data_IF_493147294041
#
_entry.id   IF_493147294041
#
_cell.length_a   1.000
_cell.length_b   1.000
_cell.length_c   1.000
_cell.angle_alpha   90.00
_cell.angle_beta   90.00
_cell.angle_gamma   90.00
#
_symmetry.space_group_name_H-M   'P 1'
#
loop_
_entity.id
_entity.type
_entity.pdbx_description
1 polymer ?
#
# COMPACT_ATOMS: atom_id res chain seq x y z
N UNK A 1 -8.11 6.55 13.44
CA UNK A 1 -9.23 6.89 12.39
C UNK A 1 -9.42 5.05 13.13
N UNK A 2 -8.85 4.20 12.94
CA UNK A 2 -10.16 2.88 12.97
C UNK A 2 -10.69 2.99 14.28
N UNK A 3 -9.78 3.31 15.54
CA UNK A 3 -10.33 3.31 16.89
C UNK A 3 -11.61 3.96 16.92
N UNK A 4 -11.27 4.74 16.32
CA UNK A 4 -12.96 6.40 15.92
C UNK A 4 -13.98 5.29 15.67
N UNK A 5 -13.36 4.61 13.99
CA UNK A 5 -14.20 3.90 13.58
C UNK A 5 -15.39 2.54 14.20
N UNK A 6 -14.61 1.87 15.48
CA UNK A 6 -14.82 1.04 16.24
C UNK A 6 -15.71 1.87 16.92
N UNK A 7 -15.54 3.01 17.78
CA UNK A 7 -16.40 3.84 18.57
C UNK A 7 -17.70 3.71 18.10
N UNK A 8 -17.74 4.52 16.49
CA UNK A 8 -18.52 4.55 15.66
C UNK A 8 -19.39 3.71 15.21
N UNK A 9 -19.13 2.23 15.26
CA UNK A 9 -19.65 1.32 14.73
C UNK A 9 -20.71 0.83 15.74
N UNK A 10 -19.91 0.77 17.46
CA UNK A 10 -20.60 0.77 18.49
C UNK A 10 -21.72 1.47 18.41
N UNK A 11 -22.43 2.49 17.74
CA UNK A 11 -23.50 3.22 17.91
C UNK A 11 -24.66 2.25 17.09
N UNK A 12 -25.93 2.04 17.26
CA UNK A 12 -26.76 1.23 16.86
C UNK A 12 -26.92 1.79 15.72
N UNK A 13 -27.34 0.45 14.64
CA UNK A 13 -27.16 0.79 13.12
C UNK A 13 -28.10 1.66 12.34
N UNK A 14 -29.24 1.84 13.24
CA UNK A 14 -30.47 2.93 13.08
C UNK A 14 -29.81 4.59 12.98
N UNK A 15 -29.60 4.92 14.26
CA UNK A 15 -29.08 6.19 14.51
C UNK A 15 -28.14 6.08 13.46
N UNK A 16 -26.88 5.44 13.63
CA UNK A 16 -25.97 5.20 12.56
C UNK A 16 -25.93 5.48 11.08
N UNK A 17 -26.93 4.57 10.90
CA UNK A 17 -26.87 4.63 8.89
C UNK A 17 -28.12 5.71 8.79
N UNK A 18 -29.09 6.37 9.50
CA UNK A 18 -30.14 7.39 9.28
C UNK A 18 -30.10 8.40 9.59
N UNK A 19 -29.19 8.58 10.65
CA UNK A 19 -28.96 9.95 11.18
C UNK A 19 -27.81 10.97 11.16
N UNK A 20 -26.34 10.07 11.96
CA UNK A 20 -25.02 10.54 11.96
C UNK A 20 -24.12 9.93 10.57
N UNK A 21 -24.60 9.17 9.72
CA UNK A 21 -23.70 8.83 8.42
C UNK A 21 -24.33 10.10 7.62
N UNK A 22 -25.18 10.23 6.89
CA UNK A 22 -25.58 11.30 6.28
C UNK A 22 -25.10 12.90 6.67
N UNK A 23 -25.31 12.96 8.00
CA UNK A 23 -25.18 14.57 8.48
C UNK A 23 -23.48 14.35 8.91
N UNK A 24 -22.74 13.70 8.88
CA UNK A 24 -20.97 13.79 8.85
C UNK A 24 -20.82 14.03 7.54
N UNK A 25 -21.30 13.44 6.13
CA UNK A 25 -21.07 13.36 5.23
C UNK A 25 -21.00 14.64 3.81
N UNK A 26 -22.28 15.12 4.27
CA UNK A 26 -22.72 16.26 4.21
C UNK A 26 -22.41 17.80 4.99
N UNK A 27 -21.05 17.42 5.79
CA UNK A 27 -20.00 18.19 6.39
C UNK A 27 -19.30 19.10 5.20
N UNK A 28 -18.96 20.60 5.38
CA UNK A 28 -17.93 20.91 4.13
C UNK A 28 -16.18 20.59 4.79
N UNK A 29 -16.17 20.01 3.29
CA UNK A 29 -14.76 19.29 3.31
C UNK A 29 -13.61 19.89 4.00
N UNK A 30 -13.23 21.36 3.36
CA UNK A 30 -11.91 22.23 4.07
C UNK A 30 -11.86 21.84 5.14
N UNK A 31 -12.94 21.47 6.38
CA UNK A 31 -13.25 21.57 7.54
C UNK A 31 -12.96 20.20 8.31
N UNK A 32 -13.40 19.31 7.54
CA UNK A 32 -14.23 17.89 8.16
C UNK A 32 -13.37 16.65 7.27
N UNK A 33 -12.65 17.00 6.43
CA UNK A 33 -12.24 15.63 5.53
C UNK A 33 -11.98 14.09 6.56
N UNK A 34 -11.29 14.60 7.38
CA UNK A 34 -11.39 13.59 8.45
C UNK A 34 -12.61 12.70 8.88
N UNK A 35 -13.61 13.28 9.06
CA UNK A 35 -14.62 13.09 9.54
C UNK A 35 -15.57 12.73 8.51
N UNK A 36 -15.25 13.43 7.16
CA UNK A 36 -16.31 12.76 5.60
C UNK A 36 -15.33 11.05 5.41
N UNK A 37 -14.28 11.10 5.64
CA UNK A 37 -13.27 9.97 5.72
C UNK A 37 -14.16 8.70 6.43
N UNK A 38 -14.09 9.16 8.00
CA UNK A 38 -14.82 8.26 8.77
C UNK A 38 -15.95 8.01 8.56
N UNK A 39 -17.39 8.90 7.74
CA UNK A 39 -18.77 8.44 7.72
C UNK A 39 -18.36 7.12 6.54
N UNK A 40 -17.76 7.75 5.31
CA UNK A 40 -17.88 6.79 4.67
C UNK A 40 -16.83 5.62 4.57
N UNK A 41 -16.00 5.43 5.52
CA UNK A 41 -15.15 4.03 5.83
C UNK A 41 -16.26 3.77 7.03
N UNK A 42 -16.67 3.87 7.79
CA UNK A 42 -18.35 3.56 8.49
C UNK A 42 -19.41 2.34 7.72
N UNK A 43 -19.61 2.92 5.90
CA UNK A 43 -20.33 1.89 5.34
C UNK A 43 -19.37 0.51 4.92
N UNK A 44 -18.64 0.52 5.22
CA UNK A 44 -17.47 -0.47 5.10
C UNK A 44 -17.58 -1.06 6.22
N UNK A 45 -18.40 -2.18 6.26
CA UNK A 45 -18.63 -3.82 6.99
C UNK A 45 -18.04 -4.50 7.19
N UNK A 46 -17.86 -5.40 5.81
CA UNK A 46 -17.13 -6.10 5.90
C UNK A 46 -15.60 -5.89 6.04
N UNK A 47 -14.37 -6.54 6.91
CA UNK A 47 -13.39 -6.81 7.66
C UNK A 47 -12.12 -6.60 6.25
N UNK A 48 -13.01 -7.33 4.85
CA UNK A 48 -12.08 -7.43 4.15
C UNK A 48 -11.91 -6.13 3.40
N UNK A 49 -13.29 -5.52 2.88
CA UNK A 49 -13.32 -3.97 2.42
C UNK A 49 -12.38 -2.94 3.03
N UNK A 50 -12.79 -3.22 4.14
CA UNK A 50 -11.86 -2.41 5.12
C UNK A 50 -10.48 -2.22 5.32
N UNK A 51 -10.00 -3.37 5.06
CA UNK A 51 -8.55 -3.60 5.12
C UNK A 51 -7.95 -3.13 3.66
N UNK A 52 -8.96 -3.80 2.54
CA UNK A 52 -8.90 -3.42 1.70
C UNK A 52 -8.42 -1.67 0.70
N UNK A 53 -9.33 -1.09 1.59
CA UNK A 53 -9.79 0.31 1.31
C UNK A 53 -7.96 0.90 1.58
N UNK A 54 -7.71 0.39 2.58
CA UNK A 54 -6.16 0.75 3.64
C UNK A 54 -5.42 0.41 2.54
N UNK A 55 -5.32 -0.67 2.06
CA UNK A 55 -4.05 -1.05 1.48
C UNK A 55 -3.79 -0.34 -0.05
N UNK A 56 -5.13 -0.29 -0.38
CA UNK A 56 -5.31 0.22 -2.17
C UNK A 56 -4.41 1.21 -2.35
N UNK A 57 -3.73 1.29 -3.59
CA UNK A 57 -2.62 2.65 -4.14
C UNK A 57 -3.43 2.80 -4.66
N UNK A 58 -4.24 2.49 -5.67
CA UNK A 58 -4.86 3.44 -6.73
C UNK A 58 -6.15 2.89 -6.47
N UNK A 59 -6.96 3.81 -6.26
CA UNK A 59 -8.24 3.67 -6.76
C UNK A 59 -9.11 3.86 -7.17
N UNK A 60 -10.76 3.25 -7.30
CA UNK A 60 -11.33 2.17 -8.17
C UNK A 60 -11.47 3.20 -9.27
N UNK A 61 -11.69 4.29 -9.06
CA UNK A 61 -12.49 5.46 -9.94
C UNK A 61 -10.82 5.46 -11.27
N UNK A 62 -9.98 5.77 -10.06
CA UNK A 62 -8.43 6.00 -11.04
C UNK A 62 -8.25 4.51 -12.32
N UNK A 63 -8.53 3.48 -11.29
CA UNK A 63 -8.36 2.21 -11.74
C UNK A 63 -9.20 2.18 -13.33
N UNK A 64 -10.30 2.42 -12.87
CA UNK A 64 -11.18 2.15 -14.31
C UNK A 64 -10.72 2.95 -15.24
N UNK A 65 -10.13 3.84 -15.18
CA UNK A 65 -9.70 5.11 -16.23
C UNK A 65 -8.71 4.04 -16.53
N UNK A 66 -7.71 3.68 -16.48
CA UNK A 66 -6.60 3.06 -16.41
C UNK A 66 -6.74 1.66 -17.49
N UNK A 67 -7.65 0.75 -16.98
CA UNK A 67 -7.69 -0.75 -17.56
C UNK A 67 -8.48 -0.84 -18.68
N UNK A 68 -8.45 -1.87 -19.58
CA UNK A 68 -9.47 -2.33 -20.60
C UNK A 68 -10.08 -3.70 -20.52
N UNK A 69 -11.70 -3.31 -20.29
CA UNK A 69 -12.38 -4.34 -19.47
C UNK A 69 -12.73 -4.32 -17.99
N UNK A 70 -12.68 -2.84 -17.34
CA UNK A 70 -13.21 -2.97 -16.17
C UNK A 70 -12.37 -3.65 -14.98
N UNK A 71 -12.90 -3.58 -13.73
CA UNK A 71 -12.10 -4.12 -12.27
C UNK A 71 -12.49 -5.36 -12.56
N UNK A 72 -11.05 -6.43 -12.28
CA UNK A 72 -11.25 -7.48 -12.03
C UNK A 72 -11.98 -8.83 -11.13
N UNK A 73 -11.94 -9.70 -10.84
CA UNK A 73 -12.39 -10.08 -9.61
C UNK A 73 -11.80 -10.42 -8.61
N UNK A 74 -12.11 -9.49 -7.39
CA UNK A 74 -11.20 -9.59 -6.72
C UNK A 74 -11.74 -10.61 -5.05
N UNK A 75 -12.73 -11.08 -5.47
CA UNK A 75 -13.84 -12.18 -4.42
C UNK A 75 -12.99 -13.18 -3.86
N UNK A 76 -11.83 -13.49 -4.40
CA UNK A 76 -11.06 -14.79 -4.13
C UNK A 76 -10.01 -13.97 -2.73
N UNK A 77 -9.18 -12.87 -3.27
CA UNK A 77 -9.05 -11.86 -2.29
C UNK A 77 -9.38 -11.53 -1.42
N UNK A 78 -10.30 -11.32 -1.45
CA UNK A 78 -11.39 -10.58 -0.26
C UNK A 78 -11.94 -12.42 0.80
N UNK A 79 -12.14 -13.04 0.23
CA UNK A 79 -12.25 -14.36 0.98
C UNK A 79 -11.09 -15.04 1.52
N UNK A 80 -9.92 -14.86 1.10
CA UNK A 80 -8.94 -15.03 2.19
C UNK A 80 -8.76 -14.17 2.98
N UNK A 81 -9.04 -12.88 2.99
CA UNK A 81 -8.65 -11.93 3.39
C UNK A 81 -9.64 -11.93 5.03
N UNK A 82 -10.71 -12.24 4.11
CA UNK A 82 -12.20 -12.62 5.48
C UNK A 82 -11.68 -13.31 6.74
N UNK A 83 -10.92 -14.83 6.03
CA UNK A 83 -10.30 -15.71 7.06
C UNK A 83 -9.43 -15.16 7.74
N UNK A 84 -8.24 -14.16 7.70
CA UNK A 84 -7.16 -13.88 8.48
C UNK A 84 -7.69 -12.75 9.10
N UNK A 85 -8.98 -11.61 8.86
CA UNK A 85 -9.34 -10.49 8.94
C UNK A 85 -10.97 -10.99 10.54
N UNK A 86 -11.14 -12.46 10.84
CA UNK A 86 -12.37 -13.04 11.12
C UNK A 86 -11.96 -13.46 12.31
N UNK A 87 -10.71 -13.74 12.86
CA UNK A 87 -10.46 -14.25 13.90
C UNK A 87 -11.05 -13.76 15.14
N UNK A 88 -11.41 -14.61 15.97
CA UNK A 88 -12.54 -13.93 17.12
C UNK A 88 -11.56 -14.07 18.91
N UNK A 89 -10.09 -14.36 18.41
CA UNK A 89 -9.45 -14.00 19.44
C UNK A 89 -9.51 -12.28 20.12
N UNK A 90 -9.38 -11.53 19.38
CA UNK A 90 -9.79 -10.24 19.95
C UNK A 90 -10.77 -9.23 18.75
N UNK A 91 -11.45 -8.26 19.42
CA UNK A 91 -12.89 -7.56 19.25
C UNK A 91 -11.99 -6.57 18.16
N UNK A 92 -10.52 -6.13 18.33
CA UNK A 92 -10.15 -4.98 17.79
C UNK A 92 -9.74 -5.43 16.07
N UNK A 93 -10.53 -4.82 15.55
CA UNK A 93 -9.85 -4.57 14.00
C UNK A 93 -8.60 -4.10 13.59
N UNK A 94 -8.39 -3.29 14.61
CA UNK A 94 -6.82 -2.52 14.28
C UNK A 94 -5.89 -3.78 14.76
N UNK A 95 -6.26 -5.19 15.85
CA UNK A 95 -5.50 -5.99 16.07
C UNK A 95 -5.08 -6.78 14.71
N UNK A 96 -6.60 -7.51 14.32
CA UNK A 96 -6.75 -8.18 13.41
C UNK A 96 -5.49 -7.93 12.13
N UNK A 97 -6.48 -6.61 11.94
CA UNK A 97 -5.24 -5.84 10.89
C UNK A 97 -3.87 -5.72 10.88
N UNK A 98 -3.18 -5.95 12.56
CA UNK A 98 -1.68 -6.12 12.25
C UNK A 98 -1.75 -7.30 12.25
N UNK A 99 -2.07 -8.55 13.07
CA UNK A 99 -1.82 -9.53 12.17
C UNK A 99 -1.85 -10.30 11.05
N UNK A 100 -2.74 -9.39 9.96
CA UNK A 100 -2.71 -9.45 9.04
C UNK A 100 -1.42 -9.08 7.84
N UNK A 101 -1.06 -7.98 8.87
CA UNK A 101 0.47 -7.33 8.02
C UNK A 101 1.21 -8.08 8.60
N UNK A 102 1.48 -8.79 9.51
CA UNK A 102 2.86 -10.06 9.51
C UNK A 102 2.93 -10.93 9.18
N UNK A 103 1.54 -11.65 8.75
CA UNK A 103 0.82 -13.12 7.61
C UNK A 103 1.38 -12.61 6.06
N UNK A 104 0.70 -11.24 5.57
CA UNK A 104 0.79 -11.14 4.30
C UNK A 104 1.67 -9.86 3.91
N UNK A 105 1.55 -8.23 3.65
CA UNK A 105 2.70 -7.38 3.69
C UNK A 105 4.09 -7.86 4.56
N UNK A 106 4.36 -7.98 5.28
CA UNK A 106 5.68 -8.41 5.80
C UNK A 106 6.19 -9.56 5.45
N UNK A 107 5.62 -10.48 5.37
CA UNK A 107 6.62 -11.57 4.27
C UNK A 107 6.82 -11.59 3.09
N UNK A 108 5.44 -11.28 2.35
CA UNK A 108 5.70 -11.29 0.93
C UNK A 108 5.94 -10.36 0.44
N UNK A 109 6.64 -9.16 1.08
CA UNK A 109 6.96 -7.71 0.49
C UNK A 109 7.49 -7.01 0.93
N UNK A 110 8.20 -6.68 2.70
CA UNK A 110 9.15 -6.13 3.19
C UNK A 110 10.00 -7.42 3.46
N UNK A 111 10.19 -8.46 3.53
CA UNK A 111 10.71 -9.55 4.12
C UNK A 111 11.78 -9.77 2.74
N UNK A 112 10.78 -10.29 1.86
CA UNK A 112 11.35 -10.75 1.00
C UNK A 112 12.23 -9.52 -0.24
N UNK A 113 12.08 -8.53 -0.03
CA UNK A 113 12.80 -7.46 -0.61
C UNK A 113 13.82 -7.48 0.04
N UNK A 114 13.82 -6.97 1.25
CA UNK A 114 15.30 -6.98 2.14
C UNK A 114 16.19 -8.10 1.59
N UNK A 115 15.59 -9.53 1.97
CA UNK A 115 16.14 -10.81 1.56
C UNK A 115 17.10 -10.48 0.32
N UNK A 116 16.07 -10.41 -1.13
CA UNK A 116 16.75 -10.56 -1.90
C UNK A 116 17.82 -9.17 -2.62
N UNK A 117 17.31 -8.58 -2.03
CA UNK A 117 18.60 -6.84 -2.27
C UNK A 117 19.65 -7.53 -1.87
N UNK A 118 19.43 -7.49 -0.24
CA UNK A 118 20.91 -7.91 0.79
C UNK A 118 21.82 -9.12 0.48
N UNK A 119 20.80 -10.15 -0.08
CA UNK A 119 21.48 -11.36 -0.68
C UNK A 119 21.88 -10.94 -2.04
N UNK A 120 21.79 -10.21 -3.22
CA UNK A 120 22.44 -9.80 -4.30
C UNK A 120 23.84 -8.97 -4.14
N UNK A 121 23.91 -8.59 -2.60
CA UNK A 121 25.11 -8.15 -2.04
C UNK A 121 26.38 -8.96 -1.68
N UNK A 122 25.67 -10.56 -0.87
CA UNK A 122 26.21 -11.24 -0.56
C UNK A 122 26.15 -10.16 1.13
N UNK A 123 24.84 -9.43 1.88
CA UNK A 123 24.71 -9.28 2.56
C UNK A 123 23.87 -10.02 3.29
N UNK A 124 23.71 -10.55 4.78
CA UNK A 124 23.09 -11.04 5.70
C UNK A 124 22.21 -10.18 6.58
N UNK A 125 20.82 -9.53 5.94
CA UNK A 125 20.19 -8.39 6.71
C UNK A 125 19.58 -9.67 8.15
N UNK A 126 19.43 -9.11 9.74
CA UNK A 126 18.24 -9.01 10.17
C UNK A 126 17.86 -8.30 11.01
N UNK A 127 16.68 -9.01 11.29
CA UNK A 127 15.18 -7.76 12.12
C UNK A 127 14.99 -8.31 13.28
N UNK A 128 15.80 -7.51 14.37
CA UNK A 128 15.36 -8.27 15.53
C UNK A 128 14.36 -7.90 16.32
N UNK A 129 13.10 -6.80 15.34
CA UNK A 129 11.92 -6.42 16.08
C UNK A 129 11.05 -7.47 15.67
N UNK A 130 11.39 -8.30 14.72
CA UNK A 130 10.53 -9.57 14.08
C UNK A 130 11.15 -10.65 14.85
N UNK A 131 12.08 -10.68 16.15
CA UNK A 131 11.86 -11.93 16.85
C UNK A 131 10.35 -12.63 17.37
N UNK A 132 10.30 -13.86 17.15
CA UNK A 132 8.78 -14.61 17.75
C UNK A 132 8.43 -13.94 19.25
N UNK A 133 9.30 -13.98 20.01
CA UNK A 133 9.35 -13.86 21.66
C UNK A 133 8.77 -12.72 22.02
N UNK A 134 9.23 -11.38 20.60
CA UNK A 134 8.44 -9.86 20.87
C UNK A 134 7.28 -9.57 19.94
N UNK A 135 7.43 -10.52 19.08
CA UNK A 135 6.14 -10.19 18.16
C UNK A 135 4.90 -10.97 18.81
N UNK A 136 5.15 -12.17 19.05
CA UNK A 136 4.11 -12.55 20.12
C UNK A 136 3.95 -12.06 21.81
N UNK A 137 4.81 -10.97 22.20
CA UNK A 137 4.43 -10.62 23.54
C UNK A 137 3.27 -8.86 22.75
N UNK A 138 3.76 -8.51 21.69
CA UNK A 138 3.25 -7.46 21.23
C UNK A 138 1.76 -7.66 20.73
N UNK A 139 1.44 -8.88 20.15
CA UNK A 139 -0.14 -9.73 19.82
C UNK A 139 -0.79 -9.57 20.73
N UNK A 140 -0.26 -9.98 21.76
CA UNK A 140 -0.96 -10.32 23.30
C UNK A 140 -1.33 -9.10 24.02
N UNK A 141 -0.62 -7.69 23.70
CA UNK A 141 -0.51 -6.91 24.33
C UNK A 141 -1.71 -5.76 24.21
N UNK A 142 -2.61 -5.80 24.96
CA UNK A 142 -4.23 -4.79 24.73
C UNK A 142 -3.81 -3.64 23.96
N UNK A 143 -4.55 -2.72 22.87
CA UNK A 143 -3.88 -2.20 22.10
C UNK A 143 -3.85 -0.64 23.13
N UNK A 144 -3.99 -0.22 24.07
CA UNK A 144 -4.30 0.73 25.01
C UNK A 144 -2.59 1.35 25.05
N UNK A 145 -1.96 -0.04 25.47
CA UNK A 145 -0.12 -0.17 25.32
C UNK A 145 0.57 0.71 24.03
N UNK A 146 0.01 0.19 22.58
CA UNK A 146 0.53 0.74 21.76
C UNK A 146 0.03 1.70 20.76
N UNK A 147 -0.76 2.08 21.31
CA UNK A 147 -2.08 3.47 20.96
C UNK A 147 -2.11 4.30 21.99
N UNK A 148 -1.57 5.16 22.46
CA UNK A 148 -1.90 5.91 23.84
C UNK A 148 -2.41 6.99 23.24
N UNK A 149 -3.27 7.94 23.43
CA UNK A 149 -3.55 9.15 23.10
C UNK A 149 -3.79 10.29 21.79
N UNK A 150 -3.77 9.10 20.86
CA UNK A 150 -3.81 9.27 18.94
C UNK A 150 -1.77 9.01 18.86
N UNK A 151 -1.46 8.75 19.77
CA UNK A 151 0.22 8.24 19.76
C UNK A 151 0.18 6.90 19.16
N UNK A 152 0.99 6.36 18.53
CA UNK A 152 1.85 4.80 18.12
C UNK A 152 3.40 4.66 18.60
N UNK A 153 3.55 3.27 18.66
CA UNK A 153 4.42 2.67 19.21
C UNK A 153 5.09 3.07 20.85
N UNK A 154 3.77 3.61 21.89
CA UNK A 154 3.74 4.01 23.03
C UNK A 154 4.62 3.29 23.90
N UNK A 155 4.59 1.90 24.02
CA UNK A 155 5.34 1.04 24.88
C UNK A 155 6.70 1.11 24.39
N UNK A 156 6.87 1.15 23.13
CA UNK A 156 8.24 1.06 22.26
C UNK A 156 9.19 2.20 22.79
N UNK A 157 8.02 3.24 22.81
CA UNK A 157 9.25 4.68 23.09
C UNK A 157 9.41 4.64 25.10
N UNK A 158 8.03 4.32 25.65
CA UNK A 158 8.70 4.12 26.76
C UNK A 158 9.58 3.33 27.34
N UNK A 159 9.80 2.05 26.83
CA UNK A 159 11.06 1.34 27.43
C UNK A 159 12.31 1.40 26.39
N UNK A 160 12.42 2.53 25.91
CA UNK A 160 13.88 2.91 25.49
C UNK A 160 14.27 4.72 26.02
N UNK A 161 13.16 4.92 26.68
CA UNK A 161 13.30 6.54 27.17
C UNK A 161 14.84 7.21 27.66
N UNK A 162 15.38 6.30 28.59
CA UNK A 162 16.32 6.41 29.21
C UNK A 162 18.08 5.89 27.96
N UNK A 163 17.60 5.53 27.33
CA UNK A 163 19.06 4.86 25.89
C UNK A 163 18.24 5.66 24.86
N UNK A 164 17.47 6.23 24.59
CA UNK A 164 17.07 7.37 22.97
C UNK A 164 17.34 8.82 23.31
N UNK A 165 17.99 9.76 22.43
CA UNK A 165 18.04 10.74 22.98
C UNK A 165 16.68 11.46 22.90
N UNK A 166 16.04 12.75 23.88
CA UNK A 166 14.80 12.93 23.61
C UNK A 166 14.20 13.57 22.05
N UNK A 167 15.58 14.41 21.47
CA UNK A 167 14.80 14.48 20.00
C UNK A 167 14.49 13.81 19.17
N UNK A 168 15.22 12.64 19.60
CA UNK A 168 14.42 11.13 18.35
C UNK A 168 13.28 10.44 18.82
N UNK A 169 13.32 10.70 20.20
CA UNK A 169 12.18 10.24 21.10
C UNK A 169 10.78 10.77 20.09
N UNK A 170 11.05 12.57 20.87
CA UNK A 170 10.03 13.12 19.71
C UNK A 170 9.66 13.27 18.66
N UNK A 171 10.59 12.42 17.35
CA UNK A 171 10.76 12.38 16.10
C UNK A 171 9.20 11.88 15.56
N UNK A 172 8.29 12.74 14.61
CA UNK A 172 7.39 12.07 14.33
C UNK A 172 7.45 10.64 13.48
N UNK A 173 7.06 10.20 13.19
CA UNK A 173 7.00 8.39 12.54
C UNK A 173 7.14 8.85 10.79
N UNK A 174 8.54 8.89 10.28
CA UNK A 174 9.11 9.38 9.24
C UNK A 174 8.64 7.75 8.36
N UNK A 175 8.13 7.54 6.89
CA UNK A 175 8.06 6.41 5.74
C UNK A 175 9.79 6.32 5.38
N UNK A 176 9.79 5.24 4.80
CA UNK A 176 11.12 5.00 4.01
C UNK A 176 10.13 5.01 2.85
N UNK A 177 9.79 6.13 2.29
CA UNK A 177 9.73 5.89 0.84
C UNK A 177 10.69 6.61 0.06
N UNK A 178 11.98 5.68 -0.96
CA UNK A 178 12.66 5.93 -2.36
C UNK A 178 11.89 7.58 -2.94
N UNK A 179 12.64 8.22 -3.76
CA UNK A 179 12.11 9.39 -5.02
C UNK A 179 12.27 8.73 -6.12
N UNK A 180 10.88 7.72 -5.73
CA UNK A 180 10.08 6.88 -7.30
C UNK A 180 10.06 7.77 -8.07
N UNK A 181 8.79 9.31 -7.69
CA UNK A 181 8.45 10.31 -8.70
C UNK A 181 9.63 10.87 -8.80
N UNK A 182 10.65 10.93 -8.48
CA UNK A 182 11.80 11.73 -9.02
C UNK A 182 12.57 10.70 -10.34
N UNK A 183 12.71 9.76 -9.42
CA UNK A 183 13.88 8.36 -10.64
C UNK A 183 12.89 8.52 -12.05
N UNK A 184 11.65 8.48 -11.53
CA UNK A 184 10.77 8.34 -13.24
C UNK A 184 10.85 9.41 -14.00
N UNK A 185 11.25 10.53 -13.59
CA UNK A 185 11.56 12.03 -14.57
C UNK A 185 13.01 11.84 -14.74
N UNK A 186 14.04 11.06 -14.06
CA UNK A 186 15.18 11.20 -14.65
C UNK A 186 15.83 9.70 -14.71
N UNK A 187 16.45 9.20 -13.70
CA UNK A 187 17.00 7.56 -13.95
C UNK A 187 16.76 6.77 -14.91
N UNK A 188 14.77 6.58 -14.50
CA UNK A 188 14.19 5.64 -15.09
C UNK A 188 12.94 6.37 -16.28
N UNK A 189 13.48 7.38 -16.84
CA UNK A 189 12.88 8.11 -17.64
C UNK A 189 12.68 7.34 -18.64
N UNK A 190 13.69 6.47 -19.44
CA UNK A 190 13.99 5.78 -20.22
C UNK A 190 13.77 4.86 -20.29
N UNK A 191 13.45 4.00 -18.80
CA UNK A 191 12.86 2.58 -18.97
C UNK A 191 11.08 2.80 -19.32
N UNK A 192 10.99 4.23 -18.94
CA UNK A 192 9.35 4.38 -18.71
C UNK A 192 8.71 4.58 -20.13
N UNK A 193 9.94 5.62 -20.68
CA UNK A 193 9.30 5.74 -22.01
C UNK A 193 9.30 4.43 -23.20
N UNK A 194 10.39 3.83 -23.08
CA UNK A 194 10.45 2.21 -23.54
C UNK A 194 9.73 1.66 -23.64
N UNK A 195 9.30 0.54 -22.04
CA UNK A 195 8.08 -0.06 -21.84
C UNK A 195 6.96 0.13 -21.67
N UNK A 196 6.67 1.36 -21.48
CA UNK A 196 5.15 1.57 -21.71
C UNK A 196 4.95 2.70 -22.89
N UNK A 197 5.66 2.72 -24.33
CA UNK A 197 5.62 3.06 -25.08
C UNK A 197 3.97 2.62 -25.68
N UNK A 198 3.06 3.62 -26.64
CA UNK A 198 1.34 3.34 -26.62
C UNK A 198 1.70 1.94 -27.64
N UNK A 199 2.41 1.77 -28.36
CA UNK A 199 2.31 0.28 -29.29
C UNK A 199 2.18 -0.95 -28.47
N UNK A 200 3.12 -0.93 -27.17
CA UNK A 200 3.01 -1.96 -26.60
C UNK A 200 2.20 -1.97 -25.29
N UNK A 201 2.14 -0.88 -24.75
CA UNK A 201 0.62 -0.71 -24.19
C UNK A 201 -0.48 -1.41 -24.91
N UNK A 202 -0.58 -0.83 -25.87
CA UNK A 202 -1.82 -1.28 -26.57
C UNK A 202 -1.79 -3.22 -26.78
N UNK A 203 -0.17 -3.61 -27.32
CA UNK A 203 -0.08 -5.26 -27.66
C UNK A 203 -0.78 -5.57 -26.49
N UNK A 204 -0.20 -5.57 -25.17
CA UNK A 204 -0.85 -6.44 -24.25
C UNK A 204 -1.91 -6.05 -24.09
N UNK A 205 -2.91 -4.77 -24.41
CA UNK A 205 -4.34 -5.20 -24.20
C UNK A 205 -5.02 -4.89 -22.86
N UNK A 206 -4.31 -4.67 -22.16
CA UNK A 206 -4.83 -4.22 -20.39
C UNK A 206 -5.23 -2.92 -19.90
N UNK A 207 -3.89 -2.08 -20.10
CA UNK A 207 -4.31 -0.95 -20.28
C UNK A 207 -4.61 0.25 -20.96
N UNK A 208 -5.47 1.32 -21.25
CA UNK A 208 -5.53 2.29 -22.60
C UNK A 208 -4.31 2.68 -22.57
N UNK A 209 -3.87 2.96 -23.73
CA UNK A 209 -2.77 3.45 -24.52
C UNK A 209 -2.68 5.04 -24.21
N UNK A 210 -3.75 5.56 -24.35
CA UNK A 210 -3.34 6.41 -24.34
C UNK A 210 -4.02 7.63 -23.04
N UNK A 211 -4.47 7.01 -22.10
CA UNK A 211 -4.14 7.02 -20.65
C UNK A 211 -3.15 7.61 -20.32
N UNK A 212 -2.23 6.25 -20.31
CA UNK A 212 -1.08 5.89 -19.86
C UNK A 212 0.01 7.19 -20.82
N UNK A 213 -0.21 7.65 -21.97
CA UNK A 213 0.62 8.24 -22.51
C UNK A 213 0.54 9.66 -22.01
N UNK A 214 -0.80 10.01 -21.54
CA UNK A 214 -1.46 11.37 -21.34
C UNK A 214 -0.66 11.17 -19.44
N UNK A 215 -0.68 10.27 -18.62
CA UNK A 215 -0.33 10.51 -17.29
C UNK A 215 1.61 10.44 -17.45
N UNK A 216 1.89 9.39 -18.36
CA UNK A 216 3.42 10.13 -19.02
C UNK A 216 4.00 11.42 -19.19
N UNK A 217 3.20 11.63 -19.49
CA UNK A 217 3.25 13.24 -20.00
C UNK A 217 3.14 14.29 -19.07
N UNK A 218 1.95 14.16 -18.03
CA UNK A 218 1.68 14.93 -17.09
C UNK A 218 2.54 14.48 -16.34
N UNK A 219 3.40 13.59 -16.26
CA UNK A 219 4.53 13.27 -14.38
C UNK A 219 5.87 14.02 -14.89
N UNK A 220 6.44 13.90 -16.44
CA UNK A 220 7.33 14.13 -16.61
C UNK A 220 7.20 15.60 -17.14
N UNK A 221 6.27 15.83 -17.69
CA UNK A 221 6.25 17.61 -17.98
C UNK A 221 6.33 18.50 -17.62
N UNK A 222 4.73 17.98 -17.68
CA UNK A 222 4.03 18.85 -16.18
C UNK A 222 3.81 18.81 -14.63
N UNK A 223 5.23 18.13 -14.67
CA UNK A 223 5.67 17.79 -13.17
C UNK A 223 4.34 16.96 -12.31
N UNK A 224 3.40 16.81 -12.33
CA UNK A 224 1.96 15.84 -11.98
C UNK A 224 2.57 14.93 -11.36
N UNK A 225 1.89 14.49 -9.99
CA UNK A 225 2.35 13.51 -9.05
C UNK A 225 1.76 12.17 -9.55
N UNK A 226 2.19 11.54 -10.61
CA UNK A 226 0.97 10.48 -11.31
C UNK A 226 2.46 8.99 -10.71
N UNK A 227 2.81 9.35 -9.94
CA UNK A 227 3.64 7.98 -9.38
C UNK A 227 3.05 6.84 -9.63
N UNK A 228 2.26 6.90 -9.09
CA UNK A 228 1.23 5.24 -8.81
C UNK A 228 1.05 4.30 -10.25
N UNK A 229 0.31 5.55 -10.65
CA UNK A 229 -0.25 4.79 -12.19
C UNK A 229 0.56 4.66 -12.90
N UNK A 230 1.99 5.22 -12.92
CA UNK A 230 3.15 5.16 -14.13
C UNK A 230 3.54 4.09 -13.66
N UNK A 231 3.97 3.59 -12.35
CA UNK A 231 4.80 2.58 -11.37
C UNK A 231 4.12 1.25 -11.72
N UNK A 232 2.74 1.57 -11.23
CA UNK A 232 1.85 0.22 -11.39
C UNK A 232 1.48 -0.68 -12.88
N UNK A 233 1.51 0.49 -14.10
CA UNK A 233 1.44 0.05 -15.44
C UNK A 233 3.10 -0.66 -15.86
N UNK A 234 4.24 0.02 -15.02
CA UNK A 234 5.69 -0.13 -15.71
C UNK A 234 5.95 -1.46 -14.78
N UNK A 235 5.65 -1.57 -14.06
CA UNK A 235 5.89 -3.01 -13.26
C UNK A 235 5.03 -3.92 -13.93
N UNK A 236 3.79 -4.26 -14.19
CA UNK A 236 2.76 -5.17 -15.29
C UNK A 236 3.80 -5.55 -16.26
N UNK A 237 4.01 -4.37 -17.45
CA UNK A 237 4.78 -4.75 -18.15
C UNK A 237 5.75 -5.49 -18.15
N UNK A 238 6.65 -4.96 -16.98
CA UNK A 238 7.90 -5.86 -16.90
C UNK A 238 7.33 -6.91 -16.30
N UNK A 239 6.51 -7.54 -15.73
CA UNK A 239 6.12 -8.74 -15.52
C UNK A 239 5.61 -9.48 -16.58
N UNK A 240 5.16 -8.71 -17.39
CA UNK A 240 4.12 -9.41 -18.52
C UNK A 240 5.05 -9.65 -19.40
N UNK A 241 5.92 -9.03 -19.55
CA UNK A 241 7.40 -9.41 -20.88
C UNK A 241 8.12 -10.70 -20.16
N UNK A 242 8.44 -10.69 -18.83
CA UNK A 242 9.29 -11.88 -18.43
C UNK A 242 8.59 -13.29 -17.75
N UNK A 243 6.90 -13.03 -17.71
CA UNK A 243 6.43 -14.30 -17.28
C UNK A 243 5.48 -14.73 -18.58
N UNK A 244 4.81 -14.27 -19.28
CA UNK A 244 4.24 -14.08 -19.97
C UNK A 244 4.43 -14.23 -21.80
N UNK A 245 5.19 -13.21 -22.21
CA UNK A 245 5.68 -13.41 -23.16
C UNK A 245 7.01 -13.63 -23.50
N UNK A 246 7.46 -13.90 -22.00
CA UNK A 246 9.01 -13.95 -21.94
C UNK A 246 9.86 -13.63 -23.29
N UNK A 247 9.80 -12.09 -23.46
CA UNK A 247 10.17 -11.23 -24.37
C UNK A 247 11.78 -10.83 -23.98
N UNK A 248 11.58 -10.64 -21.96
CA UNK A 248 12.01 -10.52 -21.29
C UNK A 248 13.18 -11.92 -20.53
N UNK A 249 14.59 -11.62 -20.36
CA UNK A 249 15.51 -12.74 -19.54
C UNK A 249 15.94 -12.21 -18.48
N UNK A 250 16.40 -12.09 -17.46
CA UNK A 250 17.10 -12.01 -16.45
C UNK A 250 18.20 -12.83 -16.16
N UNK A 251 19.72 -12.74 -17.09
CA UNK A 251 20.52 -14.09 -17.10
C UNK A 251 21.93 -13.35 -16.41
N UNK A 252 21.37 -12.26 -15.86
CA UNK A 252 22.42 -11.26 -14.77
C UNK A 252 21.96 -10.01 -13.93
N UNK A 253 23.32 -9.84 -13.00
CA UNK A 253 23.05 -8.93 -12.30
C UNK A 253 21.93 -7.31 -12.92
N UNK A 254 20.49 -7.22 -13.23
CA UNK A 254 20.32 -6.11 -13.64
C UNK A 254 20.66 -4.68 -13.73
N UNK A 255 21.39 -4.14 -14.68
CA UNK A 255 21.22 -2.82 -14.85
C UNK A 255 20.64 -2.18 -15.40
N UNK A 256 20.37 -0.45 -14.93
CA UNK A 256 19.41 0.33 -15.76
C UNK A 256 19.34 -0.04 -17.57
N UNK A 257 20.66 0.03 -18.07
CA UNK A 257 20.82 -0.43 -19.05
C UNK A 257 20.34 -1.69 -19.71
N UNK A 258 20.21 -2.58 -19.06
CA UNK A 258 20.31 -4.13 -19.61
C UNK A 258 18.49 -4.03 -20.14
N UNK A 259 17.60 -2.91 -18.98
CA UNK A 259 16.29 -2.53 -19.20
C UNK A 259 15.50 -1.94 -20.48
N UNK A 260 16.77 -0.57 -20.95
CA UNK A 260 16.28 0.31 -22.10
C UNK A 260 17.54 -0.38 -23.41
N UNK A 261 18.01 -1.51 -23.75
CA UNK A 261 18.95 -2.06 -24.64
C UNK A 261 18.48 -3.32 -24.92
N UNK A 262 18.28 -4.23 -24.06
CA UNK A 262 17.26 -5.30 -24.20
C UNK A 262 16.22 -4.91 -25.71
N UNK A 263 16.46 -5.31 -26.68
CA UNK A 263 15.62 -5.87 -27.70
C UNK A 263 14.20 -6.76 -26.84
N UNK A 264 13.35 -6.01 -26.55
CA UNK A 264 12.11 -6.90 -25.87
C UNK A 264 11.35 -7.08 -27.04
N UNK A 265 11.45 -7.83 -27.90
CA UNK A 265 10.67 -8.43 -29.00
C UNK A 265 9.36 -8.92 -28.58
#
# INVERSE_FOLDING_TARGET
MDRLLERYQSIPRLLRANILTPLLEHLPSARFENVRKLAQKSRLTDPADRYLTWRRIIDSERLSELLIGGNGEVEAVRAALRLLLSSAETRSFTQRAAYAELRLPMAENINMRVDKMCMAMSVEARSPLQDYRLVELALRLPLEYKLRRGESKTIFRDAFTDWIPPEVLARPKWGFTPPASEWLRTGLRSLVETVLAPERVAAVGVFRPETIARLIHAHIVERRYELWSIWSALIFHLWHALYIERSLTLDHTLSPDDLVGADIR
#
